data_IF_918159620891
#
_entry.id   IF_918159620891
#
_cell.length_a   1.000
_cell.length_b   1.000
_cell.length_c   1.000
_cell.angle_alpha   90.00
_cell.angle_beta   90.00
_cell.angle_gamma   90.00
#
_symmetry.space_group_name_H-M   'P 1'
#
loop_
_entity.id
_entity.type
_entity.pdbx_description
1 polymer ?
#
# COMPACT_ATOMS: atom_id res chain seq x y z
N UNK A 1 20.43 -23.94 27.64
CA UNK A 1 21.31 -23.56 26.69
C UNK A 1 22.02 -24.49 25.97
N UNK A 2 21.73 -24.48 24.37
CA UNK A 2 21.86 -25.62 23.45
C UNK A 2 23.05 -24.50 23.00
N UNK A 3 24.34 -25.49 23.15
CA UNK A 3 25.55 -24.91 22.51
C UNK A 3 25.50 -25.58 21.05
N UNK A 4 26.41 -24.73 19.96
CA UNK A 4 27.01 -24.92 18.90
C UNK A 4 28.06 -25.27 19.35
N UNK A 5 28.14 -26.39 17.64
CA UNK A 5 29.07 -27.41 17.71
C UNK A 5 30.29 -26.98 17.54
N UNK A 6 30.92 -25.90 17.93
CA UNK A 6 32.18 -25.21 18.02
C UNK A 6 32.39 -24.32 19.22
N UNK A 7 31.58 -25.31 20.14
CA UNK A 7 31.63 -24.40 21.47
C UNK A 7 31.26 -22.62 22.28
N UNK A 8 31.53 -22.40 21.24
CA UNK A 8 31.28 -20.92 21.15
C UNK A 8 29.37 -20.16 21.82
N UNK A 9 29.67 -19.36 23.24
CA UNK A 9 28.48 -18.82 23.69
C UNK A 9 27.97 -17.86 22.26
N UNK A 10 26.78 -18.28 21.87
CA UNK A 10 26.02 -17.49 21.24
C UNK A 10 25.61 -16.07 21.70
N UNK A 11 26.34 -14.63 21.51
CA UNK A 11 25.85 -14.05 22.00
C UNK A 11 24.57 -13.63 21.89
N UNK A 12 23.89 -13.09 22.89
CA UNK A 12 22.12 -13.49 22.23
C UNK A 12 22.14 -11.78 21.86
N UNK A 13 23.02 -10.62 22.10
CA UNK A 13 22.62 -9.56 21.04
C UNK A 13 22.99 -9.89 19.68
N UNK A 14 24.10 -11.12 19.11
CA UNK A 14 23.94 -10.96 17.74
C UNK A 14 23.12 -11.45 16.98
N UNK A 15 21.89 -11.86 17.32
CA UNK A 15 20.93 -12.21 16.18
C UNK A 15 19.62 -10.87 16.28
N UNK A 16 20.02 -10.29 17.26
CA UNK A 16 18.90 -8.23 17.77
C UNK A 16 19.03 -7.89 16.11
N UNK A 17 20.30 -7.49 16.11
CA UNK A 17 20.59 -6.82 14.92
C UNK A 17 19.83 -7.21 13.46
N UNK A 18 19.45 -8.39 13.31
CA UNK A 18 19.17 -9.16 12.42
C UNK A 18 17.79 -9.22 11.92
N UNK A 19 17.08 -9.19 13.18
CA UNK A 19 15.72 -9.28 13.62
C UNK A 19 15.32 -7.87 13.36
N UNK A 20 16.04 -6.65 13.80
CA UNK A 20 15.63 -5.51 12.80
C UNK A 20 15.40 -5.15 11.80
N UNK A 21 16.46 -5.30 11.33
CA UNK A 21 16.64 -5.19 9.71
C UNK A 21 15.42 -5.97 8.87
N UNK A 22 15.44 -7.07 9.32
CA UNK A 22 14.45 -8.17 8.30
C UNK A 22 13.33 -7.81 8.87
N UNK A 23 12.88 -7.38 10.28
CA UNK A 23 11.29 -6.53 10.48
C UNK A 23 11.13 -5.09 9.25
N UNK A 24 11.72 -4.21 9.58
CA UNK A 24 12.43 -2.85 8.62
C UNK A 24 12.12 -3.29 7.08
N UNK A 25 12.65 -4.62 6.61
CA UNK A 25 12.17 -4.98 5.25
C UNK A 25 10.97 -5.63 4.97
N UNK A 26 10.38 -6.73 5.78
CA UNK A 26 9.20 -6.85 5.69
C UNK A 26 8.14 -5.24 6.07
N UNK A 27 8.45 -5.15 6.40
CA UNK A 27 7.32 -3.90 7.18
C UNK A 27 7.38 -2.66 5.23
N UNK A 28 8.58 -2.48 5.20
CA UNK A 28 8.40 -1.57 4.02
C UNK A 28 8.03 -2.75 2.89
N UNK A 29 7.98 -3.69 2.44
CA UNK A 29 7.75 -5.05 1.31
C UNK A 29 5.85 -4.62 2.16
N UNK A 30 5.38 -4.82 2.69
CA UNK A 30 3.71 -4.74 3.26
C UNK A 30 3.45 -3.44 2.52
N UNK A 31 3.93 -2.33 3.20
CA UNK A 31 3.05 -0.80 2.55
C UNK A 31 3.66 -0.93 0.86
N UNK A 32 4.71 -1.32 0.40
CA UNK A 32 4.45 -1.58 -0.80
C UNK A 32 3.41 -2.35 -1.76
N UNK A 33 2.73 -3.67 -0.80
CA UNK A 33 1.91 -4.27 -1.52
C UNK A 33 0.59 -3.69 -1.04
N UNK A 34 0.31 -2.99 0.22
CA UNK A 34 -0.83 -2.30 0.16
C UNK A 34 -1.09 -1.10 -0.96
N UNK A 35 0.43 -0.46 -1.38
CA UNK A 35 0.18 0.42 -2.17
C UNK A 35 -0.07 -0.17 -3.98
N UNK A 36 0.92 -1.05 -3.90
CA UNK A 36 0.44 -2.07 -5.55
C UNK A 36 -1.45 -2.37 -5.30
N UNK A 37 -1.93 -3.16 -3.80
CA UNK A 37 -3.21 -3.79 -4.20
C UNK A 37 -4.10 -2.19 -4.56
N UNK A 38 -4.05 -1.19 -3.74
CA UNK A 38 -4.55 -0.26 -3.89
C UNK A 38 -5.18 0.58 -5.09
N UNK A 39 -3.50 0.65 -6.30
CA UNK A 39 -3.10 1.11 -6.98
C UNK A 39 -3.99 0.20 -8.29
N UNK A 40 -3.93 -1.45 -7.96
CA UNK A 40 -4.67 -2.31 -8.59
C UNK A 40 -5.99 -2.18 -8.99
N UNK A 41 -6.57 -1.88 -7.45
CA UNK A 41 -8.65 -2.05 -7.57
C UNK A 41 -8.88 -0.82 -8.12
N UNK A 42 -7.95 0.48 -8.17
CA UNK A 42 -8.23 1.44 -8.87
C UNK A 42 -7.77 1.28 -10.41
N UNK A 43 -6.98 0.54 -11.12
CA UNK A 43 -6.71 0.67 -12.46
C UNK A 43 -7.64 -0.66 -13.17
N UNK A 44 -8.64 -1.24 -12.29
CA UNK A 44 -9.30 -1.82 -12.99
C UNK A 44 -10.16 -1.06 -14.01
N UNK A 45 -10.46 -1.76 -15.31
CA UNK A 45 -10.90 -1.10 -16.05
C UNK A 45 -13.00 -1.74 -15.86
N UNK A 46 -13.70 -0.73 -16.21
CA UNK A 46 -15.32 -0.85 -15.56
C UNK A 46 -15.67 -1.92 -16.46
N UNK A 47 -17.15 -2.67 -16.12
CA UNK A 47 -17.30 -3.27 -16.80
C UNK A 47 -18.22 -2.71 -17.90
N UNK A 48 -17.99 -3.00 -19.09
CA UNK A 48 -18.86 -1.97 -19.90
C UNK A 48 -20.61 -2.10 -20.15
N UNK A 49 -20.70 -3.60 -19.68
CA UNK A 49 -22.00 -4.01 -19.37
C UNK A 49 -22.60 -3.65 -17.71
N UNK A 50 -22.18 -3.26 -17.32
CA UNK A 50 -22.53 -2.55 -15.88
C UNK A 50 -22.79 -1.13 -15.86
N UNK A 51 -21.92 -0.46 -17.10
CA UNK A 51 -22.01 1.19 -17.15
C UNK A 51 -23.24 1.24 -18.35
N UNK A 52 -23.54 0.17 -18.86
CA UNK A 52 -24.52 0.29 -20.07
C UNK A 52 -26.10 -0.27 -18.91
N UNK A 53 -25.93 -0.77 -18.20
CA UNK A 53 -26.73 -1.14 -17.22
C UNK A 53 -27.56 -0.42 -15.96
N UNK A 54 -26.81 1.03 -15.69
CA UNK A 54 -26.92 0.99 -14.34
C UNK A 54 -27.88 2.30 -15.04
N UNK A 55 -28.73 2.18 -13.75
CA UNK A 55 -29.79 3.03 -13.86
C UNK A 55 -29.26 4.74 -13.24
N UNK A 56 -30.25 5.60 -14.44
CA UNK A 56 -29.98 6.74 -14.65
C UNK A 56 -29.82 7.31 -13.00
N UNK A 57 -28.81 7.91 -12.37
CA UNK A 57 -27.97 8.34 -11.39
C UNK A 57 -27.86 7.24 -10.05
N UNK A 58 -27.03 6.22 -10.41
CA UNK A 58 -26.24 5.56 -9.77
C UNK A 58 -24.82 6.00 -9.72
N UNK A 59 -23.62 5.99 -8.79
CA UNK A 59 -22.85 6.43 -8.85
C UNK A 59 -21.74 5.27 -9.92
N UNK A 60 -20.48 6.14 -10.21
CA UNK A 60 -19.76 4.86 -10.86
C UNK A 60 -18.75 3.68 -9.77
N UNK A 61 -19.07 2.58 -10.51
CA UNK A 61 -18.04 1.87 -9.34
C UNK A 61 -16.69 2.89 -9.55
N UNK A 62 -16.08 3.40 -10.23
CA UNK A 62 -14.63 4.35 -9.57
C UNK A 62 -15.28 5.46 -8.88
N UNK A 63 -16.34 6.20 -8.35
CA UNK A 63 -17.13 6.96 -7.58
C UNK A 63 -16.70 5.59 -6.24
N UNK A 64 -17.82 4.93 -6.23
CA UNK A 64 -17.61 4.24 -5.07
C UNK A 64 -16.41 3.32 -4.52
N UNK A 65 -15.46 3.49 -4.90
CA UNK A 65 -14.17 3.22 -4.43
C UNK A 65 -13.91 4.39 -4.07
N UNK A 66 -13.62 5.55 -4.44
CA UNK A 66 -12.96 6.96 -4.48
C UNK A 66 -14.03 7.01 -3.08
N UNK A 67 -14.85 6.65 -2.88
CA UNK A 67 -15.82 6.99 -1.60
C UNK A 67 -15.55 5.60 0.09
N UNK A 68 -14.53 4.93 -0.66
CA UNK A 68 -14.14 3.87 0.18
C UNK A 68 -13.18 4.26 0.74
N UNK A 69 -12.32 4.91 -0.15
CA UNK A 69 -11.10 4.92 0.07
C UNK A 69 -10.56 6.25 1.42
N UNK A 70 -11.99 7.40 0.79
CA UNK A 70 -12.21 8.32 2.12
C UNK A 70 -12.61 7.70 3.18
N UNK A 71 -13.50 7.02 2.94
CA UNK A 71 -14.19 6.62 4.50
C UNK A 71 -12.91 6.08 5.38
N UNK A 72 -12.45 5.16 4.58
CA UNK A 72 -11.00 4.55 5.32
C UNK A 72 -9.82 4.97 5.75
N UNK A 73 -9.73 6.35 5.26
CA UNK A 73 -9.08 7.55 5.80
C UNK A 73 -7.71 7.17 5.00
N UNK A 74 -7.87 6.77 3.78
CA UNK A 74 -6.73 6.53 2.65
C UNK A 74 -6.54 7.55 2.37
N UNK A 75 -7.32 8.17 1.83
CA UNK A 75 -6.25 9.42 0.94
C UNK A 75 -5.48 10.23 1.99
N UNK A 76 -5.64 10.17 3.63
CA UNK A 76 -5.18 11.09 4.53
C UNK A 76 -3.99 10.56 4.79
N UNK A 77 -3.92 8.88 4.41
CA UNK A 77 -2.23 8.62 4.12
C UNK A 77 -1.54 8.59 3.02
N UNK A 78 -2.43 9.01 1.74
CA UNK A 78 -1.48 9.11 0.80
C UNK A 78 -1.11 10.67 0.89
N UNK A 79 -1.75 11.62 1.27
CA UNK A 79 -1.13 12.95 1.04
C UNK A 79 -0.28 12.37 2.49
N UNK A 80 -0.35 11.98 3.71
CA UNK A 80 1.01 11.91 4.40
C UNK A 80 2.11 11.40 3.74
N UNK A 81 2.50 10.65 3.05
CA UNK A 81 2.99 9.97 1.74
C UNK A 81 3.68 10.82 0.97
N UNK A 82 3.13 11.43 0.07
CA UNK A 82 3.19 12.31 -0.48
C UNK A 82 3.57 14.17 -0.44
N UNK A 83 3.32 14.44 1.00
CA UNK A 83 4.22 15.21 1.75
C UNK A 83 5.57 15.10 2.53
N UNK A 84 5.83 13.63 3.15
CA UNK A 84 6.90 13.26 4.08
C UNK A 84 8.13 13.59 3.29
N UNK A 85 8.99 14.31 3.50
CA UNK A 85 10.28 14.18 2.68
C UNK A 85 10.95 12.90 2.91
N UNK A 86 10.71 12.14 4.31
CA UNK A 86 10.90 10.75 4.14
C UNK A 86 10.73 10.07 3.21
N UNK A 87 9.68 9.98 2.81
CA UNK A 87 8.72 8.89 2.29
C UNK A 87 8.80 9.11 1.04
N UNK A 88 9.90 9.68 0.75
CA UNK A 88 10.01 9.79 -1.27
C UNK A 88 10.32 8.37 -1.97
N UNK A 89 10.79 7.20 -1.00
CA UNK A 89 10.77 6.10 -1.72
C UNK A 89 9.31 5.78 -2.42
N UNK A 90 8.11 6.01 -1.79
CA UNK A 90 6.55 5.62 -2.27
C UNK A 90 6.14 6.85 -3.26
N UNK A 91 7.26 7.94 -3.57
CA UNK A 91 6.67 8.68 -4.12
C UNK A 91 5.83 8.66 -5.59
N UNK A 92 6.34 7.65 -6.59
CA UNK A 92 5.82 7.17 -7.82
C UNK A 92 4.24 6.34 -7.24
N UNK A 93 4.33 5.39 -6.46
CA UNK A 93 3.18 4.97 -6.42
C UNK A 93 1.80 5.85 -5.98
N UNK A 94 2.28 6.72 -5.13
CA UNK A 94 1.12 8.06 -5.06
C UNK A 94 1.21 8.35 -5.52
N UNK A 95 1.71 8.98 -6.82
CA UNK A 95 1.65 9.36 -8.04
C UNK A 95 0.37 8.63 -8.75
N UNK A 96 1.01 7.79 -8.95
CA UNK A 96 -0.01 6.41 -9.96
C UNK A 96 -1.70 6.06 -9.26
N UNK A 97 -1.25 6.37 -8.04
CA UNK A 97 -2.73 6.12 -7.25
C UNK A 97 -3.20 7.26 -7.26
N UNK A 98 -2.97 8.24 -7.08
CA UNK A 98 -3.69 9.63 -7.22
C UNK A 98 -3.92 10.11 -8.79
N UNK A 99 -3.39 9.88 -9.82
CA UNK A 99 -3.59 9.82 -11.36
C UNK A 99 -4.68 8.60 -11.76
N UNK A 100 -4.91 8.01 -10.93
CA UNK A 100 -6.05 6.74 -11.23
C UNK A 100 -7.21 7.47 -10.19
N UNK A 101 -7.04 7.91 -9.16
CA UNK A 101 -8.00 8.53 -8.57
C UNK A 101 -8.86 9.91 -9.62
N UNK A 102 -8.18 10.59 -10.28
CA UNK A 102 -8.41 11.61 -11.00
C UNK A 102 -9.12 11.42 -12.34
N UNK A 103 -8.72 9.65 -12.82
CA UNK A 103 -8.90 9.97 -14.51
C UNK A 103 -10.17 10.41 -15.04
N UNK A 104 -11.29 10.23 -14.42
CA UNK A 104 -12.70 10.41 -14.74
C UNK A 104 -13.00 11.98 -14.32
N UNK A 105 -12.18 12.79 -13.79
CA UNK A 105 -12.43 14.10 -13.76
C UNK A 105 -11.79 14.93 -14.57
#
# INVERSE_FOLDING_TARGET
PSRDPQGAVRDPDSSVPQDWEQRQEEDTLLIERILLLVRNVLHVPPDPTEEQQGVDGDASVHDRVLWALHISGMDDLLKFLASAQVEQQWALHVLEIISLMFRDQ
#
